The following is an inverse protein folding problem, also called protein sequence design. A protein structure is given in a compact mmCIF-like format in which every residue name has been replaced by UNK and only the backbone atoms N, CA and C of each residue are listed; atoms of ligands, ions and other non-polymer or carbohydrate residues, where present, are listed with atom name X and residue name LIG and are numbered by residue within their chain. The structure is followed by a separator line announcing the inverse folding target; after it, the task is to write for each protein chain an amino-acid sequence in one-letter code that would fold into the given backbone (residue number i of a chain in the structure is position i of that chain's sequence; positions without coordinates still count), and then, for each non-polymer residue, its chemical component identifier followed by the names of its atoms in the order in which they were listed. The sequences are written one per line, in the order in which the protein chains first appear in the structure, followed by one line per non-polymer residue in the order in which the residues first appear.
data_IF_498443588216
#
_entry.id   IF_498443588216
#
_cell.length_a   1.000
_cell.length_b   1.000
_cell.length_c   1.000
_cell.angle_alpha   90.00
_cell.angle_beta   90.00
_cell.angle_gamma   90.00
#
_symmetry.space_group_name_H-M   'P 1'
#
loop_
_entity.id
_entity.type
_entity.pdbx_description
1 polymer ?
#
# COMPACT_ATOMS: atom_id res chain seq x y z
N UNK A 1 -5.83 -20.99 -17.18
CA UNK A 1 -4.30 -21.58 -15.84
C UNK A 1 -3.40 -21.73 -16.61
N UNK A 2 -2.97 -22.80 -17.43
CA UNK A 2 -1.14 -22.99 -17.72
C UNK A 2 -0.61 -22.06 -18.38
N UNK A 3 -1.17 -20.95 -19.05
CA UNK A 3 -0.50 -19.60 -19.01
C UNK A 3 -0.26 -18.52 -18.05
N UNK A 4 -0.94 -18.39 -17.34
CA UNK A 4 -0.99 -17.33 -15.97
C UNK A 4 0.24 -18.18 -15.49
N UNK A 5 0.40 -19.24 -15.39
CA UNK A 5 1.51 -20.39 -14.55
C UNK A 5 2.40 -20.07 -15.12
N UNK A 6 3.08 -19.96 -16.30
CA UNK A 6 4.08 -19.24 -16.92
C UNK A 6 4.83 -18.19 -16.71
N UNK A 7 3.51 -16.89 -16.63
CA UNK A 7 3.96 -15.74 -16.46
C UNK A 7 4.48 -15.66 -14.95
N UNK A 8 3.76 -16.46 -14.26
CA UNK A 8 4.24 -16.34 -12.49
C UNK A 8 5.65 -17.12 -12.21
N UNK A 9 6.21 -17.70 -13.06
CA UNK A 9 7.37 -18.18 -13.40
C UNK A 9 8.97 -17.27 -12.93
N UNK A 10 8.69 -16.30 -13.23
CA UNK A 10 9.96 -15.14 -12.58
C UNK A 10 9.03 -14.35 -11.18
N UNK A 11 7.92 -14.50 -10.59
CA UNK A 11 7.11 -14.52 -9.45
C UNK A 11 8.28 -15.31 -8.10
N UNK A 12 8.89 -14.68 -7.40
CA UNK A 12 9.45 -15.82 -6.42
C UNK A 12 8.08 -15.80 -5.13
N UNK A 13 6.97 -16.71 -5.42
CA UNK A 13 6.16 -16.70 -4.39
C UNK A 13 5.99 -17.61 -3.16
N UNK A 14 7.80 -17.98 -2.76
CA UNK A 14 8.09 -18.43 -1.88
C UNK A 14 9.15 -17.24 -0.84
N UNK A 15 9.39 -16.40 -1.42
CA UNK A 15 9.77 -15.37 -0.83
C UNK A 15 8.86 -14.74 -0.50
N UNK A 16 7.74 -14.00 -1.23
CA UNK A 16 6.28 -13.71 -1.18
C UNK A 16 5.53 -14.06 0.66
N UNK A 17 5.88 -15.69 0.56
CA UNK A 17 5.26 -16.49 1.72
C UNK A 17 6.02 -16.33 2.61
N UNK A 18 7.24 -16.40 3.06
CA UNK A 18 8.20 -16.73 3.74
C UNK A 18 7.80 -14.77 4.58
N UNK A 19 8.08 -13.66 3.60
CA UNK A 19 7.75 -12.76 4.15
C UNK A 19 6.81 -12.32 4.86
N UNK A 20 5.61 -12.87 4.75
CA UNK A 20 4.20 -13.04 5.25
C UNK A 20 4.58 -13.54 6.42
N UNK A 21 5.18 -14.99 6.52
CA UNK A 21 5.22 -15.45 7.46
C UNK A 21 6.32 -15.63 8.50
N UNK A 22 7.17 -14.55 8.12
CA UNK A 22 8.49 -13.90 9.06
C UNK A 22 8.24 -13.08 10.37
N UNK A 23 8.88 -13.57 11.01
CA UNK A 23 8.92 -12.73 12.63
C UNK A 23 9.39 -11.20 12.15
N UNK A 24 8.41 -10.23 13.59
CA UNK A 24 8.62 -9.26 13.02
C UNK A 24 9.12 -8.78 14.51
N UNK A 25 9.52 -7.95 15.30
CA UNK A 25 9.86 -6.99 16.45
C UNK A 25 9.00 -5.37 16.55
N UNK A 26 8.13 -5.77 16.97
CA UNK A 26 7.17 -4.16 16.90
C UNK A 26 7.44 -3.50 18.74
N UNK A 27 8.08 -2.33 19.12
CA UNK A 27 8.30 -1.85 20.68
C UNK A 27 7.57 -0.82 20.52
N UNK A 28 6.43 -0.99 21.35
CA UNK A 28 5.67 0.14 21.64
C UNK A 28 6.74 1.17 23.27
N UNK A 29 6.50 2.08 23.15
CA UNK A 29 7.59 2.86 23.94
C UNK A 29 6.30 4.35 24.48
N UNK A 30 6.25 4.14 26.14
CA UNK A 30 5.74 5.37 26.33
C UNK A 30 4.75 5.51 27.65
N UNK A 31 3.97 5.52 27.90
CA UNK A 31 3.25 5.46 29.34
C UNK A 31 2.49 3.51 29.36
N UNK A 32 2.94 3.03 30.26
CA UNK A 32 2.44 1.82 30.72
C UNK A 32 1.21 0.94 30.36
N UNK A 33 0.06 2.15 30.73
CA UNK A 33 -1.15 2.32 30.70
C UNK A 33 -1.80 1.90 28.57
N UNK A 34 -1.42 3.16 28.63
CA UNK A 34 -1.63 3.61 26.94
C UNK A 34 -0.66 2.65 25.72
N UNK A 35 -0.03 1.67 26.41
CA UNK A 35 1.42 0.83 25.51
C UNK A 35 0.64 -0.34 25.57
N UNK A 36 -0.10 -0.96 26.87
CA UNK A 36 -1.37 -1.67 27.18
C UNK A 36 -1.92 -1.86 26.23
N UNK A 37 -3.16 -0.88 26.47
CA UNK A 37 -3.95 -0.77 25.61
C UNK A 37 -3.67 -1.09 23.96
N UNK A 38 -3.02 0.47 23.51
CA UNK A 38 -2.61 0.02 21.33
C UNK A 38 -2.17 -1.39 21.95
N UNK A 39 -1.20 -2.63 22.39
CA UNK A 39 -0.97 -3.56 22.26
C UNK A 39 -2.05 -4.41 22.23
N UNK A 40 -2.86 -4.46 23.29
CA UNK A 40 -4.11 -4.94 23.16
C UNK A 40 -5.09 -5.00 21.78
N UNK A 41 -5.13 -3.73 21.81
CA UNK A 41 -5.76 -3.26 20.50
C UNK A 41 -5.50 -3.86 19.02
N UNK A 42 -4.26 -3.64 18.68
CA UNK A 42 -3.71 -4.09 17.58
C UNK A 42 -3.60 -5.75 17.36
N UNK A 43 -3.72 -6.23 18.74
CA UNK A 43 -3.57 -7.97 18.81
C UNK A 43 -4.62 -8.52 18.72
N UNK A 44 -6.29 -7.67 18.99
CA UNK A 44 -7.52 -8.11 19.40
C UNK A 44 -7.78 -9.13 17.90
N UNK A 45 -8.27 -9.92 18.43
CA UNK A 45 -8.49 -11.29 17.60
C UNK A 45 -10.06 -11.90 18.50
N UNK A 46 -11.06 -12.43 17.62
CA UNK A 46 -12.45 -13.37 18.07
C UNK A 46 -11.91 -13.66 19.06
N UNK A 47 -12.37 -14.07 20.40
CA UNK A 47 -12.10 -15.13 21.59
C UNK A 47 -10.79 -15.48 22.32
N UNK A 48 -9.68 -14.48 21.61
CA UNK A 48 -8.23 -14.61 22.19
C UNK A 48 -8.14 -12.65 22.64
N UNK A 49 -7.71 -12.59 24.26
CA UNK A 49 -7.26 -11.61 25.05
C UNK A 49 -5.58 -11.41 25.22
N UNK A 50 -5.04 -10.09 25.25
CA UNK A 50 -4.13 -9.57 25.42
C UNK A 50 -2.92 -9.45 24.26
N UNK A 51 -2.02 -9.19 24.49
CA UNK A 51 -1.06 -8.70 23.31
C UNK A 51 0.07 -9.82 22.72
N UNK A 52 -0.03 -9.71 21.64
CA UNK A 52 0.73 -10.55 20.48
C UNK A 52 2.08 -10.64 20.95
N UNK A 53 2.57 -11.54 21.28
CA UNK A 53 4.10 -12.17 21.83
C UNK A 53 5.08 -11.82 21.11
N UNK A 54 4.90 -10.60 20.04
CA UNK A 54 6.18 -10.20 19.28
C UNK A 54 5.87 -8.66 19.75
N UNK A 55 5.31 -8.20 20.53
CA UNK A 55 4.69 -6.75 20.64
C UNK A 55 5.92 -6.59 21.98
N UNK A 56 6.74 -5.89 22.32
CA UNK A 56 7.11 -5.41 23.69
C UNK A 56 7.26 -3.85 23.85
N UNK A 57 6.41 -3.91 24.96
CA UNK A 57 5.98 -2.77 25.92
C UNK A 57 7.14 -1.95 26.81
N UNK A 58 7.12 -0.71 26.61
CA UNK A 58 8.17 -0.64 27.54
C UNK A 58 7.93 1.19 27.61
N UNK A 59 8.26 1.47 29.16
CA UNK A 59 8.05 2.99 29.49
C UNK A 59 9.16 3.81 28.93
N UNK A 60 8.98 5.47 28.99
CA UNK A 60 9.72 5.74 28.20
C UNK A 60 10.72 5.84 28.64
N UNK A 61 12.04 6.28 28.18
CA UNK A 61 13.24 6.79 28.55
C UNK A 61 14.18 5.61 29.40
N UNK A 62 13.49 3.88 29.17
CA UNK A 62 14.26 2.56 29.44
C UNK A 62 15.08 2.26 28.38
N UNK A 63 16.35 2.75 28.30
CA UNK A 63 17.44 2.34 27.35
C UNK A 63 17.70 0.86 27.58
N UNK A 64 17.85 0.11 28.99
CA UNK A 64 17.85 -0.98 29.01
C UNK A 64 17.12 -1.75 28.49
N UNK A 65 15.84 -1.69 28.62
CA UNK A 65 14.65 -2.48 27.95
C UNK A 65 14.81 -2.15 26.45
N UNK A 66 14.75 -0.98 25.87
CA UNK A 66 15.07 -0.76 24.46
C UNK A 66 16.08 -1.88 24.20
N UNK A 67 17.35 -1.23 24.25
CA UNK A 67 18.42 -2.52 23.95
C UNK A 67 18.45 -4.13 23.76
N UNK A 68 17.58 -4.31 24.66
CA UNK A 68 17.05 -5.80 25.35
C UNK A 68 16.24 -6.23 24.28
N UNK A 69 15.32 -5.07 23.35
CA UNK A 69 13.51 -5.47 22.58
C UNK A 69 14.47 -5.74 21.23
N UNK A 70 15.70 -4.61 21.21
CA UNK A 70 15.73 -4.58 19.86
C UNK A 70 17.08 -5.65 19.61
N UNK A 71 17.99 -6.51 20.31
CA UNK A 71 18.44 -7.44 20.35
C UNK A 71 17.46 -9.06 20.38
N UNK A 72 16.81 -8.78 20.85
CA UNK A 72 15.90 -10.11 21.23
C UNK A 72 15.39 -10.39 19.51
N UNK A 73 15.30 -9.42 18.77
CA UNK A 73 14.61 -9.00 17.12
C UNK A 73 16.07 -8.81 16.33
N UNK A 74 16.84 -9.61 16.49
CA UNK A 74 18.20 -9.16 15.85
C UNK A 74 17.76 -9.81 14.37
N UNK A 75 18.16 -9.36 13.44
CA UNK A 75 18.08 -9.80 11.77
C UNK A 75 16.89 -9.69 11.61
N UNK A 76 15.74 -9.51 12.32
CA UNK A 76 14.41 -9.17 11.76
C UNK A 76 13.96 -8.31 11.71
N UNK A 77 13.03 -7.85 11.05
CA UNK A 77 11.84 -6.53 10.94
C UNK A 77 11.73 -5.93 11.65
N UNK A 78 12.04 -5.12 12.12
CA UNK A 78 11.79 -3.96 13.19
C UNK A 78 11.00 -3.10 13.83
N UNK A 79 10.08 -2.46 13.92
CA UNK A 79 9.31 -1.21 13.86
C UNK A 79 8.58 -0.82 15.25
N UNK A 80 9.40 1.23 15.84
CA UNK A 80 8.58 1.16 17.21
C UNK A 80 7.78 2.26 16.80
N UNK A 81 6.48 2.12 17.60
CA UNK A 81 6.10 2.96 17.64
C UNK A 81 6.01 3.87 19.59
N UNK A 82 6.19 5.12 19.46
CA UNK A 82 6.29 5.87 20.49
C UNK A 82 4.93 6.22 20.84
N UNK A 83 4.48 5.96 22.23
CA UNK A 83 2.80 6.38 21.75
C UNK A 83 2.85 7.22 23.23
N UNK A 84 2.11 8.48 22.84
CA UNK A 84 2.29 9.96 23.74
C UNK A 84 0.69 10.53 23.51
N UNK A 85 0.83 11.65 24.70
CA UNK A 85 0.08 12.77 24.84
C UNK A 85 0.55 13.76 24.65
N UNK A 86 1.89 13.91 24.62
CA UNK A 86 2.12 15.20 24.34
C UNK A 86 2.87 15.18 22.78
N UNK A 87 2.26 16.82 22.43
CA UNK A 87 2.29 17.06 21.21
C UNK A 87 3.89 16.49 20.40
N UNK A 88 4.80 17.67 21.47
CA UNK A 88 6.10 17.82 21.12
C UNK A 88 7.23 16.64 21.89
N UNK A 89 7.74 16.00 21.75
CA UNK A 89 8.43 14.78 22.27
C UNK A 89 9.44 15.61 23.57
N UNK A 90 9.20 14.54 24.72
CA UNK A 90 10.13 15.08 25.66
C UNK A 90 11.53 14.65 25.48
N UNK A 91 12.30 15.02 27.18
CA UNK A 91 13.70 14.43 26.96
C UNK A 91 13.87 12.91 26.65
N UNK A 92 13.43 12.51 27.22
CA UNK A 92 13.15 11.35 27.45
C UNK A 92 12.57 10.24 25.41
N UNK A 93 11.78 10.91 25.26
CA UNK A 93 11.36 10.24 24.27
C UNK A 93 12.26 10.96 22.82
N UNK A 94 13.17 11.59 22.74
CA UNK A 94 13.85 12.40 22.21
C UNK A 94 15.24 11.70 22.12
N UNK A 95 15.63 11.20 23.75
CA UNK A 95 16.47 9.89 23.66
C UNK A 95 16.02 8.53 23.01
N UNK A 96 14.84 7.83 23.56
CA UNK A 96 14.65 6.58 22.54
C UNK A 96 14.96 7.37 20.80
N UNK A 97 13.67 8.24 20.06
CA UNK A 97 13.93 8.35 18.93
C UNK A 97 15.46 8.37 18.51
N UNK A 98 16.27 8.63 19.23
CA UNK A 98 17.89 8.59 18.68
C UNK A 98 18.33 7.75 18.93
N UNK A 99 18.54 6.66 19.48
CA UNK A 99 18.54 5.42 19.59
C UNK A 99 18.16 4.37 18.67
N UNK A 100 16.88 4.62 18.62
CA UNK A 100 16.11 3.91 17.69
C UNK A 100 16.82 4.07 16.03
N UNK A 101 16.90 5.24 16.03
CA UNK A 101 17.50 5.90 14.92
C UNK A 101 19.04 5.27 14.03
N UNK A 102 19.80 5.48 15.43
CA UNK A 102 20.99 4.73 15.25
C UNK A 102 21.22 3.14 15.25
N UNK A 103 19.80 2.38 15.83
CA UNK A 103 20.03 0.75 15.15
C UNK A 103 19.02 1.26 13.70
N UNK A 104 18.86 2.03 13.29
CA UNK A 104 18.25 1.90 11.96
C UNK A 104 16.71 1.21 11.86
N UNK A 105 16.46 1.39 13.16
CA UNK A 105 14.50 1.12 13.20
C UNK A 105 14.03 2.44 13.17
N UNK A 106 12.80 2.28 12.31
CA UNK A 106 11.54 3.45 11.83
C UNK A 106 10.72 3.53 13.08
N UNK A 107 10.54 4.64 13.27
CA UNK A 107 10.42 4.92 14.46
C UNK A 107 8.79 6.05 14.12
N UNK A 108 7.69 5.48 14.55
CA UNK A 108 6.30 5.94 14.06
C UNK A 108 5.92 6.84 15.41
N UNK A 109 5.57 8.37 15.64
CA UNK A 109 4.92 8.65 16.81
C UNK A 109 3.05 8.67 16.54
N UNK A 110 2.80 7.86 17.98
CA UNK A 110 1.38 7.63 17.65
C UNK A 110 0.80 8.87 19.06
N UNK A 111 0.43 9.48 18.49
CA UNK A 111 -0.15 11.17 19.32
C UNK A 111 -1.84 10.85 19.72
N UNK A 112 -2.47 10.43 20.65
CA UNK A 112 -3.18 10.33 21.57
C UNK A 112 -3.73 11.42 22.01
N UNK A 113 -5.00 11.51 21.31
CA UNK A 113 -6.25 12.79 21.83
C UNK A 113 -7.11 12.87 22.28
N UNK A 114 -7.47 13.69 22.83
CA UNK A 114 -8.26 14.08 24.21
C UNK A 114 -9.70 14.60 22.98
N UNK A 115 -10.49 13.58 22.13
CA UNK A 115 -11.67 14.65 21.41
C UNK A 115 -10.84 15.63 19.94
N UNK A 116 -11.42 15.67 19.18
CA UNK A 116 -11.67 16.43 17.66
C UNK A 116 -10.89 17.71 17.69
N UNK A 117 -10.23 18.18 18.76
CA UNK A 117 -9.42 19.77 18.81
C UNK A 117 -7.91 18.78 17.60
N UNK A 118 -8.27 19.11 16.27
CA UNK A 118 -6.68 19.26 15.37
C UNK A 118 -5.84 20.51 16.43
N UNK A 119 -4.86 19.83 16.69
CA UNK A 119 -3.77 20.79 16.82
C UNK A 119 -3.10 20.60 15.43
N UNK A 120 -3.27 22.14 14.78
CA UNK A 120 -2.60 22.32 13.81
C UNK A 120 -1.40 21.85 13.38
N UNK A 121 -0.85 20.90 12.26
CA UNK A 121 0.38 20.24 12.26
C UNK A 121 0.43 19.09 13.18
N UNK A 122 0.17 18.99 14.06
CA UNK A 122 0.27 17.75 14.89
C UNK A 122 0.40 16.28 14.39
N UNK A 123 -0.34 15.83 13.20
CA UNK A 123 0.31 15.04 12.57
C UNK A 123 1.79 15.03 11.78
N UNK A 124 2.57 16.16 11.49
CA UNK A 124 4.03 16.39 11.28
C UNK A 124 4.80 15.75 11.73
N UNK A 125 5.69 14.96 11.11
CA UNK A 125 6.62 14.41 12.08
C UNK A 125 7.67 15.33 12.47
N UNK A 126 8.23 15.34 14.17
CA UNK A 126 9.43 15.84 14.46
C UNK A 126 10.47 15.11 13.85
N UNK A 127 11.61 15.77 14.50
CA UNK A 127 13.15 15.12 14.11
C UNK A 127 13.76 14.03 14.92
N UNK A 128 13.39 13.16 13.68
CA UNK A 128 13.80 11.81 14.29
C UNK A 128 12.84 10.48 14.16
N UNK A 129 11.50 11.13 14.18
CA UNK A 129 10.29 10.33 13.53
C UNK A 129 10.46 10.06 12.37
N UNK A 130 10.07 9.16 11.70
CA UNK A 130 9.89 8.35 10.50
C UNK A 130 8.49 8.83 10.02
N UNK A 131 6.94 9.10 11.06
CA UNK A 131 6.11 9.10 10.48
C UNK A 131 5.83 9.53 12.10
N UNK A 132 3.83 10.35 11.88
CA UNK A 132 3.66 10.80 13.03
C UNK A 132 1.65 10.08 12.45
N UNK A 133 1.04 9.81 13.66
CA UNK A 133 -0.60 9.06 13.62
C UNK A 133 -1.40 9.94 14.78
N UNK A 134 -2.50 10.28 14.08
CA UNK A 134 -3.31 10.29 15.25
C UNK A 134 -3.94 9.61 15.74
N UNK A 135 -4.23 9.22 16.65
CA UNK A 135 -5.54 8.39 17.46
C UNK A 135 -6.04 8.95 18.84
N UNK A 136 -7.57 8.32 18.74
CA UNK A 136 -8.23 9.11 19.84
C UNK A 136 -7.51 8.51 21.49
N UNK A 137 -8.04 9.09 22.62
CA UNK A 137 -6.92 8.38 23.70
C UNK A 137 -7.19 6.95 24.11
N UNK A 138 -8.29 6.63 23.59
CA UNK A 138 -8.39 5.11 23.74
C UNK A 138 -9.26 4.48 22.26
N UNK A 139 -8.10 4.19 21.38
CA UNK A 139 -8.05 3.83 20.36
C UNK A 139 -8.98 2.52 20.41
N UNK A 140 -10.00 2.61 19.36
CA UNK A 140 -10.36 0.94 19.17
C UNK A 140 -9.82 0.53 17.66
N UNK A 141 -10.24 -0.68 17.14
CA UNK A 141 -9.70 -1.41 16.01
C UNK A 141 -10.11 -0.49 14.85
N UNK A 142 -11.09 0.36 14.67
CA UNK A 142 -11.50 1.46 13.66
C UNK A 142 -10.76 2.45 13.83
N UNK A 143 -10.27 2.81 15.10
CA UNK A 143 -9.39 4.10 15.08
C UNK A 143 -8.15 3.72 14.40
N UNK A 144 -7.81 2.50 14.85
CA UNK A 144 -6.34 1.73 14.13
C UNK A 144 -5.84 2.07 12.81
N UNK A 145 -7.33 2.49 11.48
CA UNK A 145 -6.82 2.78 10.64
C UNK A 145 -6.45 4.04 10.53
N UNK A 146 -6.37 5.00 11.24
CA UNK A 146 -5.73 6.58 10.90
C UNK A 146 -4.12 5.78 11.26
N UNK A 147 -3.37 5.22 12.06
CA UNK A 147 -2.23 4.72 12.19
C UNK A 147 -1.94 4.33 10.53
N UNK A 148 -2.39 3.88 9.83
CA UNK A 148 -1.83 3.48 8.46
C UNK A 148 -1.06 4.37 7.40
N UNK A 149 -1.86 5.37 7.43
CA UNK A 149 -0.75 6.37 6.12
C UNK A 149 1.01 6.70 6.57
N UNK A 150 0.77 6.55 8.25
CA UNK A 150 2.17 6.78 9.11
C UNK A 150 2.85 5.39 8.96
N UNK A 151 2.23 4.97 9.03
CA UNK A 151 2.63 3.20 9.00
C UNK A 151 3.25 2.68 7.58
N UNK A 152 2.69 2.99 6.76
CA UNK A 152 2.91 2.88 5.09
C UNK A 152 4.39 3.58 5.46
N UNK A 153 4.08 4.92 5.60
CA UNK A 153 5.65 5.97 5.20
C UNK A 153 6.75 5.35 5.89
N UNK A 154 6.48 5.25 7.05
CA UNK A 154 7.54 4.67 7.74
C UNK A 154 8.02 2.97 7.29
N UNK A 155 7.13 2.24 6.59
CA UNK A 155 7.83 0.55 6.21
C UNK A 155 7.71 0.74 4.44
N UNK A 156 7.83 2.30 3.91
CA UNK A 156 8.72 2.12 2.76
C UNK A 156 9.44 0.88 1.93
N UNK A 157 10.68 0.75 2.63
CA UNK A 157 11.41 -0.15 2.40
C UNK A 157 11.38 -1.52 3.04
N UNK A 158 10.23 -1.64 3.61
CA UNK A 158 10.33 -3.08 4.37
C UNK A 158 9.01 -3.44 3.97
N UNK A 159 8.42 -3.70 2.79
CA UNK A 159 7.25 -4.37 2.24
C UNK A 159 6.73 -5.85 3.37
N UNK A 160 7.59 -6.47 2.95
CA UNK A 160 7.72 -8.17 3.50
C UNK A 160 6.95 -7.20 5.14
N UNK A 161 7.85 -6.62 5.76
CA UNK A 161 7.27 -6.22 7.12
C UNK A 161 5.55 -6.22 7.31
N UNK A 162 5.34 -5.31 6.28
CA UNK A 162 3.92 -4.89 5.90
C UNK A 162 3.14 -5.86 5.76
N UNK A 163 3.49 -6.94 5.16
CA UNK A 163 3.01 -8.49 5.13
C UNK A 163 2.71 -9.41 6.48
N UNK A 164 3.57 -9.27 7.30
CA UNK A 164 3.85 -10.09 8.21
C UNK A 164 2.96 -9.08 9.15
N UNK A 165 2.77 -7.81 9.41
CA UNK A 165 1.78 -6.89 9.91
C UNK A 165 0.64 -7.37 10.23
N UNK A 166 0.44 -7.18 9.03
CA UNK A 166 -1.37 -7.65 8.54
C UNK A 166 -1.71 -9.35 8.15
N UNK A 167 -1.13 -9.83 8.47
CA UNK A 167 -0.88 -11.47 8.89
C UNK A 167 -1.45 -11.39 10.57
N UNK A 168 -0.36 -10.71 11.08
CA UNK A 168 -0.58 -10.97 12.50
C UNK A 168 -1.22 -10.40 13.07
N UNK A 169 -1.33 -9.21 13.26
CA UNK A 169 -2.19 -7.95 14.02
C UNK A 169 -3.53 -7.80 12.22
N UNK A 170 -4.98 -8.13 13.37
CA UNK A 170 -6.10 -7.99 12.45
C UNK A 170 -6.42 -6.83 12.02
N UNK A 171 -6.23 -5.47 13.37
CA UNK A 171 -6.45 -4.22 13.02
C UNK A 171 -5.68 -3.72 11.95
N UNK A 172 -4.89 -4.05 11.46
CA UNK A 172 -4.02 -3.62 10.28
C UNK A 172 -3.99 -4.19 9.21
N UNK A 173 -4.79 -5.55 8.90
CA UNK A 173 -4.87 -5.91 7.77
C UNK A 173 -5.62 -5.28 6.69
N UNK A 174 -7.10 -4.74 6.86
CA UNK A 174 -7.84 -3.62 6.20
C UNK A 174 -6.85 -2.71 5.59
N UNK A 175 -6.35 -2.22 6.18
CA UNK A 175 -5.59 -0.81 5.79
C UNK A 175 -4.03 -0.94 4.78
N UNK A 176 -3.75 -2.15 5.14
CA UNK A 176 -2.28 -2.61 4.55
C UNK A 176 -2.90 -3.20 3.14
N UNK A 177 -3.91 -3.95 3.11
CA UNK A 177 -4.56 -4.40 1.91
C UNK A 177 -4.85 -3.60 1.08
N UNK A 178 -5.72 -2.35 1.62
CA UNK A 178 -6.40 -1.38 0.67
C UNK A 178 -4.72 -0.90 0.14
N UNK A 179 -3.78 -0.70 0.93
CA UNK A 179 -2.60 0.19 0.01
C UNK A 179 -2.01 -0.45 -1.01
N UNK A 180 -2.04 -1.74 -0.91
CA UNK A 180 -1.03 -2.71 -1.60
C UNK A 180 -2.43 -3.13 -2.50
N UNK A 181 -3.51 -2.97 -2.70
CA UNK A 181 -4.74 -2.82 -3.84
C UNK A 181 -4.49 -1.32 -4.81
N UNK A 182 -4.05 -0.41 -3.71
CA UNK A 182 -4.32 0.68 -4.45
C UNK A 182 -3.18 0.89 -5.41
N UNK A 183 -1.96 0.55 -4.99
CA UNK A 183 -0.48 0.23 -5.43
C UNK A 183 -0.48 -0.30 -7.04
N UNK A 184 -1.42 -1.31 -6.89
CA UNK A 184 -1.41 -2.31 -8.07
C UNK A 184 -2.48 -1.82 -8.98
N UNK A 185 -3.48 -1.23 -8.39
CA UNK A 185 -4.38 -0.39 -9.25
C UNK A 185 -3.72 1.09 -10.09
N UNK A 186 -2.63 1.49 -9.07
CA UNK A 186 -2.38 2.63 -9.80
C UNK A 186 -0.98 2.32 -10.61
N UNK A 187 -0.45 1.19 -10.37
CA UNK A 187 0.20 0.99 -11.70
C UNK A 187 0.25 0.08 -12.89
N UNK A 188 -1.58 -0.46 -12.63
CA UNK A 188 -1.95 -1.36 -14.00
C UNK A 188 -2.23 0.02 -14.72
N UNK A 189 -2.69 1.39 -14.19
CA UNK A 189 -3.89 2.32 -14.73
C UNK A 189 -2.86 3.33 -15.77
N UNK A 190 -1.40 3.10 -15.32
CA UNK A 190 -0.16 3.99 -15.50
C UNK A 190 0.35 2.99 -16.54
N UNK A 191 0.08 1.64 -16.74
CA UNK A 191 0.27 0.85 -17.94
C UNK A 191 0.01 0.85 -19.07
N UNK A 192 -1.75 1.14 -18.92
CA UNK A 192 -2.87 1.50 -19.72
C UNK A 192 -2.63 2.70 -20.17
N UNK A 193 -2.34 3.44 -19.47
CA UNK A 193 -1.75 5.19 -19.89
C UNK A 193 -0.78 5.13 -20.69
N UNK A 194 0.48 4.31 -20.65
CA UNK A 194 1.34 3.75 -21.30
C UNK A 194 1.46 3.40 -22.47
N UNK A 195 0.69 2.39 -22.61
CA UNK A 195 -0.11 1.69 -23.87
C UNK A 195 -0.80 2.32 -24.22
N UNK A 196 -1.48 2.81 -24.21
CA UNK A 196 -2.49 3.58 -24.58
C UNK A 196 -2.08 4.70 -25.62
N UNK A 197 -0.89 5.65 -24.64
CA UNK A 197 -0.24 6.90 -25.62
C UNK A 197 0.93 6.19 -26.69
N UNK A 198 0.90 4.50 -26.97
CA UNK A 198 1.60 4.44 -27.72
C UNK A 198 1.00 3.85 -28.97
N UNK A 199 -0.58 3.64 -28.84
CA UNK A 199 -1.34 2.96 -29.95
C UNK A 199 -1.78 3.66 -30.06
N UNK A 200 -1.43 5.38 -30.15
CA UNK A 200 -1.77 6.80 -31.07
C UNK A 200 -0.67 7.06 -32.05
N UNK A 201 0.44 6.35 -31.50
CA UNK A 201 1.26 6.35 -33.01
C UNK A 201 1.32 5.24 -34.04
N UNK A 202 1.07 6.44 -35.06
CA UNK A 202 1.19 5.48 -36.61
C UNK A 202 2.07 4.00 -36.73
N UNK A 203 1.71 3.28 -36.78
CA UNK A 203 2.30 2.17 -36.52
C UNK A 203 2.94 1.29 -36.01
N UNK A 204 2.72 1.28 -34.79
CA UNK A 204 3.30 0.06 -33.22
C UNK A 204 1.93 -0.14 -32.66
N UNK A 205 0.84 -0.14 -32.89
CA UNK A 205 -0.76 -0.30 -32.54
C UNK A 205 -0.77 -1.83 -32.72
N UNK A 206 -0.03 -3.29 -32.98
CA UNK A 206 -0.95 -4.31 -32.80
C UNK A 206 -0.19 -5.38 -32.40
N UNK A 207 1.55 -5.03 -31.63
CA UNK A 207 1.64 -5.87 -30.80
C UNK A 207 1.64 -5.69 -29.01
N UNK A 208 0.45 -4.71 -28.53
CA UNK A 208 0.42 -4.75 -27.18
C UNK A 208 -0.69 -5.61 -26.74
N UNK A 209 -1.70 -5.37 -27.36
CA UNK A 209 -3.01 -6.35 -26.19
C UNK A 209 -2.50 -7.36 -25.94
N UNK A 210 -2.02 -8.62 -26.12
CA UNK A 210 -1.38 -9.83 -25.26
C UNK A 210 -0.55 -9.45 -24.32
N UNK A 211 0.40 -8.76 -24.87
CA UNK A 211 1.34 -8.91 -23.40
C UNK A 211 0.83 -8.02 -22.25
N UNK A 212 0.17 -6.71 -22.89
CA UNK A 212 -0.72 -6.05 -21.27
C UNK A 212 -1.55 -6.79 -20.51
N UNK A 213 -2.36 -8.27 -21.26
CA UNK A 213 -2.99 -8.93 -20.72
C UNK A 213 -2.59 -9.58 -19.35
N UNK A 214 -1.51 -9.97 -19.99
CA UNK A 214 -0.20 -10.95 -19.22
C UNK A 214 0.06 -10.18 -18.19
N UNK A 215 0.76 -8.91 -18.26
CA UNK A 215 1.54 -8.32 -17.01
C UNK A 215 0.36 -7.79 -15.99
N UNK A 216 -1.12 -7.43 -16.40
CA UNK A 216 -1.94 -7.00 -15.71
C UNK A 216 -2.47 -8.27 -14.72
N UNK A 217 -2.17 -9.13 -15.71
CA UNK A 217 -3.15 -10.74 -15.05
C UNK A 217 -1.83 -11.10 -14.11
N UNK A 218 -0.11 -11.16 -14.09
CA UNK A 218 0.57 -10.99 -13.69
C UNK A 218 0.24 -10.55 -11.54
N UNK A 219 0.35 -9.16 -12.02
CA UNK A 219 0.13 -8.16 -10.94
C UNK A 219 -1.11 -8.28 -10.25
N UNK A 220 -2.32 -9.06 -10.66
CA UNK A 220 -3.38 -8.64 -9.91
C UNK A 220 -3.56 -10.54 -9.29
N UNK A 221 -2.91 -11.58 -9.85
CA UNK A 221 -2.73 -13.14 -8.93
C UNK A 221 -1.50 -12.48 -8.06
N UNK A 222 -0.93 -12.25 -8.18
CA UNK A 222 0.14 -11.72 -6.84
C UNK A 222 -0.08 -10.89 -6.11
N UNK A 223 -1.07 -9.81 -6.06
CA UNK A 223 -1.65 -9.48 -5.26
C UNK A 223 -2.88 -9.95 -4.44
N UNK A 224 -3.70 -11.21 -4.96
CA UNK A 224 -4.33 -11.86 -4.85
C UNK A 224 -3.87 -12.93 -4.22
N UNK A 225 -2.47 -13.08 -4.27
CA UNK A 225 -2.04 -14.30 -3.41
C UNK A 225 -1.04 -13.75 -2.02
N UNK A 226 -0.87 -11.97 -2.36
CA UNK A 226 -0.49 -11.55 -0.85
C UNK A 226 -1.87 -11.52 -0.04
N UNK A 227 -2.96 -11.07 -0.59
CA UNK A 227 -4.33 -10.45 0.01
C UNK A 227 -4.91 -12.14 1.27
N UNK A 228 -4.51 -13.18 0.41
CA UNK A 228 -4.44 -14.52 0.67
C UNK A 228 -4.02 -14.80 2.12
N UNK A 229 -2.46 -14.37 1.96
CA UNK A 229 -1.38 -14.38 3.03
C UNK A 229 -1.57 -13.60 4.12
N UNK A 230 -2.05 -12.26 3.80
CA UNK A 230 -2.15 -11.44 5.08
C UNK A 230 -3.47 -12.00 5.41
N UNK A 231 -4.76 -12.53 5.15
CA UNK A 231 -5.51 -13.01 5.81
C UNK A 231 -5.29 -14.43 6.75
N UNK A 232 -3.86 -14.72 6.96
CA UNK A 232 -3.39 -15.76 7.48
C UNK A 232 -3.78 -16.96 6.35
N UNK A 233 -4.68 -16.92 5.93
CA UNK A 233 -4.29 -18.28 4.81
C UNK A 233 -3.45 -19.08 4.69
N UNK A 234 -3.57 -20.19 4.57
CA UNK A 234 -2.15 -21.20 4.46
C UNK A 234 -2.34 -22.26 3.40
N UNK A 235 -1.38 -23.25 2.93
CA UNK A 235 -1.51 -24.07 1.49
C UNK A 235 -0.59 -23.29 0.95
N UNK A 236 -0.39 -24.28 -0.29
CA UNK A 236 1.02 -23.80 -1.28
C UNK A 236 0.31 -22.43 -2.20
N UNK A 237 1.32 -21.64 -2.89
CA UNK A 237 0.63 -21.00 -3.95
C UNK A 237 -0.33 -21.45 -4.92
N UNK A 238 -0.15 -23.03 -5.35
CA UNK A 238 -0.95 -23.27 -6.67
C UNK A 238 -2.72 -23.55 -5.92
N UNK A 239 -3.09 -23.67 -4.82
CA UNK A 239 -4.03 -23.98 -3.66
C UNK A 239 -4.87 -22.50 -3.75
N UNK A 240 -3.93 -21.90 -2.95
CA UNK A 240 -4.57 -20.37 -2.84
C UNK A 240 -4.92 -19.64 -4.04
N UNK A 241 -4.06 -19.47 -5.31
CA UNK A 241 -4.13 -19.40 -6.09
C UNK A 241 -5.33 -19.75 -6.71
N UNK A 242 -5.71 -21.07 -7.28
CA UNK A 242 -6.86 -21.84 -7.38
C UNK A 242 -8.44 -21.49 -6.62
N UNK A 243 -7.88 -21.38 -5.37
CA UNK A 243 -8.92 -20.61 -4.82
C UNK A 243 -9.92 -19.49 -4.95
N UNK A 244 -8.62 -18.45 -5.33
CA UNK A 244 -9.03 -17.22 -5.76
C UNK A 244 -8.91 -17.20 -6.67
N UNK A 245 -8.66 -17.81 -7.53
CA UNK A 245 -9.41 -17.95 -9.15
C UNK A 245 -10.74 -18.92 -9.35
N UNK A 246 -11.06 -19.82 -8.64
CA UNK A 246 -12.43 -19.51 -8.25
C UNK A 246 -13.38 -19.18 -7.60
N UNK A 247 -13.11 -17.75 -6.94
CA UNK A 247 -13.61 -16.81 -6.30
C UNK A 247 -13.97 -15.79 -7.21
N UNK A 248 -12.91 -15.27 -8.35
CA UNK A 248 -13.21 -14.49 -9.02
C UNK A 248 -13.72 -15.56 -10.25
N UNK A 249 -13.47 -16.29 -10.86
CA UNK A 249 -13.49 -17.22 -11.93
C UNK A 249 -15.16 -18.07 -11.53
N UNK A 250 -15.83 -17.92 -10.84
CA UNK A 250 -17.04 -17.77 -10.50
C UNK A 250 -17.77 -17.98 -12.07
N UNK A 251 -17.87 -18.57 -12.96
CA UNK A 251 -18.32 -18.26 -14.59
C UNK A 251 -19.21 -17.31 -15.02
N UNK A 252 -20.21 -17.38 -14.23
CA UNK A 252 -21.49 -16.21 -14.16
C UNK A 252 -21.37 -15.07 -14.01
N UNK A 253 -20.82 -14.62 -12.63
CA UNK A 253 -20.79 -13.40 -12.76
C UNK A 253 -19.73 -12.29 -13.44
N UNK A 254 -18.55 -13.53 -13.48
CA UNK A 254 -17.57 -12.32 -14.78
C UNK A 254 -18.18 -11.97 -16.09
N UNK A 255 -19.28 -12.89 -16.55
CA UNK A 255 -19.58 -13.09 -17.89
C UNK A 255 -20.36 -11.78 -17.95
N UNK A 256 -21.27 -11.81 -16.94
CA UNK A 256 -22.15 -10.28 -16.97
C UNK A 256 -21.08 -9.02 -16.36
N UNK A 257 -20.25 -9.18 -16.13
CA UNK A 257 -19.54 -7.84 -15.68
C UNK A 257 -18.68 -7.52 -17.03
N UNK A 258 -17.90 -8.45 -17.30
CA UNK A 258 -16.88 -8.94 -18.58
C UNK A 258 -18.06 -8.17 -20.08
N UNK A 259 -19.54 -8.70 -19.97
CA UNK A 259 -19.97 -7.97 -20.85
C UNK A 259 -20.92 -6.84 -20.84
N UNK A 260 -20.64 -6.16 -19.84
CA UNK A 260 -21.17 -4.60 -19.34
C UNK A 260 -19.15 -4.01 -19.73
N UNK A 261 -19.05 -4.50 -19.69
CA UNK A 261 -16.90 -4.16 -19.77
C UNK A 261 -17.07 -4.20 -21.30
N UNK A 262 -17.21 -4.96 -21.39
CA UNK A 262 -17.55 -5.47 -23.31
C UNK A 262 -18.21 -4.69 -23.73
N UNK A 263 -19.63 -4.07 -23.20
CA UNK A 263 -20.68 -2.82 -23.67
C UNK A 263 -20.01 -1.72 -23.42
N UNK A 264 -19.07 -1.21 -22.99
CA UNK A 264 -18.28 -0.36 -22.40
C UNK A 264 -17.24 -0.38 -23.79
N UNK A 265 -17.04 -1.53 -24.67
CA UNK A 265 -16.21 -1.37 -26.04
C UNK A 265 -16.68 -0.55 -27.16
N UNK A 266 -16.33 0.72 -26.96
CA UNK A 266 -16.03 0.95 -28.09
C UNK A 266 -14.74 2.28 -28.00
N UNK A 267 -14.55 2.06 -26.54
CA UNK A 267 -13.86 3.31 -25.78
C UNK A 267 -12.37 3.87 -26.46
N UNK A 268 -12.82 4.33 -27.84
CA UNK A 268 -11.36 4.94 -28.23
C UNK A 268 -10.65 6.16 -27.15
N UNK A 269 -9.67 5.70 -27.02
CA UNK A 269 -9.08 6.95 -26.11
C UNK A 269 -8.23 6.52 -24.79
N UNK A 270 -7.22 7.42 -23.95
CA UNK A 270 -6.23 7.01 -23.03
C UNK A 270 -7.39 6.96 -21.70
N UNK A 271 -8.24 8.13 -21.58
CA UNK A 271 -8.70 8.05 -20.33
C UNK A 271 -9.79 7.30 -19.68
N UNK A 272 -10.05 6.46 -20.78
CA UNK A 272 -11.37 5.18 -20.29
C UNK A 272 -10.86 4.15 -20.45
N UNK A 273 -9.66 3.45 -20.79
CA UNK A 273 -8.71 2.82 -20.98
C UNK A 273 -8.50 2.58 -19.50
N UNK A 274 -7.64 3.79 -18.74
CA UNK A 274 -7.34 4.04 -17.58
C UNK A 274 -8.20 3.56 -16.40
N UNK A 275 -9.10 4.30 -16.61
CA UNK A 275 -10.23 4.58 -15.54
C UNK A 275 -10.70 2.51 -15.70
N UNK A 276 -10.99 1.77 -16.73
CA UNK A 276 -11.17 0.86 -16.40
C UNK A 276 -10.08 -0.17 -15.58
N UNK A 277 -8.84 -0.11 -16.33
CA UNK A 277 -7.63 -1.11 -15.96
C UNK A 277 -7.65 -0.37 -14.19
N UNK A 278 -7.53 0.62 -13.74
CA UNK A 278 -7.72 0.84 -11.94
C UNK A 278 -8.93 0.28 -11.52
N UNK A 279 -10.40 0.28 -11.95
CA UNK A 279 -11.49 -0.13 -11.56
C UNK A 279 -11.19 -1.27 -11.16
N UNK A 280 -11.31 -2.33 -12.16
CA UNK A 280 -10.84 -3.77 -12.29
C UNK A 280 -10.44 -4.07 -11.18
N UNK A 281 -8.88 -3.83 -11.28
CA UNK A 281 -8.02 -4.31 -9.85
C UNK A 281 -8.57 -3.87 -8.93
N UNK A 282 -9.12 -2.72 -8.32
CA UNK A 282 -9.92 -2.50 -7.31
C UNK A 282 -10.82 -3.46 -6.76
N UNK A 283 -11.37 -3.48 -7.84
CA UNK A 283 -13.24 -5.03 -7.46
C UNK A 283 -11.91 -6.19 -7.03
N UNK A 284 -11.47 -6.57 -8.11
CA UNK A 284 -10.20 -7.91 -7.87
C UNK A 284 -10.01 -7.91 -6.28
N UNK A 285 -9.23 -6.90 -6.06
CA UNK A 285 -8.74 -6.52 -4.78
C UNK A 285 -9.62 -6.96 -3.56
N UNK A 286 -10.54 -6.09 -3.43
CA UNK A 286 -12.10 -6.19 -2.29
C UNK A 286 -12.59 -7.50 -2.65
N UNK A 287 -13.05 -7.77 -3.43
CA UNK A 287 -13.45 -9.72 -4.05
C UNK A 287 -12.64 -10.70 -2.99
N UNK A 288 -10.93 -10.61 -3.52
CA UNK A 288 -10.14 -11.19 -2.55
C UNK A 288 -10.08 -11.16 -0.96
N UNK A 289 -10.07 -10.09 -0.61
CA UNK A 289 -10.18 -9.09 1.02
C UNK A 289 -11.21 -9.95 1.40
N UNK A 290 -12.65 -10.03 0.80
CA UNK A 290 -13.86 -10.28 1.67
C UNK A 290 -13.64 -11.42 1.83
N UNK A 291 -13.39 -13.00 0.39
CA UNK A 291 -13.39 -14.26 0.69
C UNK A 291 -12.24 -14.22 1.48
N UNK A 292 -10.94 -13.96 1.66
CA UNK A 292 -9.29 -14.36 2.43
C UNK A 292 -9.77 -13.91 3.79
N UNK A 293 -10.64 -12.84 4.21
CA UNK A 293 -11.21 -12.88 5.10
C UNK A 293 -12.37 -13.29 6.41
N UNK A 294 -13.76 -13.61 5.38
CA UNK A 294 -14.69 -14.02 5.51
C UNK A 294 -15.22 -15.45 5.13
N UNK A 295 -14.73 -15.59 4.26
CA UNK A 295 -14.93 -16.78 3.23
C UNK A 295 -15.93 -16.49 2.19
N UNK A 296 -16.34 -15.12 2.39
CA UNK A 296 -17.60 -15.35 1.89
C UNK A 296 -17.09 -14.52 0.47
N UNK A 297 -18.31 -14.26 -0.61
CA UNK A 297 -18.58 -13.95 -2.16
C UNK A 297 -19.67 -12.82 -2.15
N UNK A 298 -19.11 -11.82 -2.91
CA UNK A 298 -20.18 -10.45 -3.18
C UNK A 298 -21.29 -10.99 -4.02
N UNK A 299 -22.01 -10.77 -3.68
CA UNK A 299 -23.34 -10.64 -4.75
C UNK A 299 -23.24 -9.30 -6.27
N UNK A 300 -23.83 -9.77 -6.95
CA UNK A 300 -23.76 -9.14 -8.22
C UNK A 300 -24.10 -7.78 -8.15
N UNK A 301 -25.07 -6.96 -7.18
CA UNK A 301 -25.25 -5.60 -6.80
C UNK A 301 -23.95 -4.92 -5.94
N UNK A 302 -23.59 -5.66 -5.07
CA UNK A 302 -22.66 -5.02 -4.56
C UNK A 302 -21.24 -5.19 -5.45
N UNK A 303 -20.93 -5.79 -5.72
CA UNK A 303 -19.60 -5.94 -7.21
C UNK A 303 -20.01 -4.75 -8.37
N UNK A 304 -21.06 -4.43 -8.54
CA UNK A 304 -21.85 -3.17 -9.47
C UNK A 304 -21.53 -1.82 -8.48
N UNK A 305 -21.31 -1.60 -7.45
CA UNK A 305 -21.37 -0.35 -6.40
C UNK A 305 -19.80 -0.31 -6.41
N UNK A 306 -19.02 -1.31 -5.80
CA UNK A 306 -18.17 -0.74 -5.63
C UNK A 306 -16.96 -0.73 -6.82
N UNK A 307 -17.55 -1.31 -8.23
CA UNK A 307 -16.78 -1.47 -9.75
C UNK A 307 -17.27 0.19 -9.96
N UNK A 308 -18.69 0.74 -9.71
CA UNK A 308 -18.77 2.26 -10.55
C UNK A 308 -17.83 3.00 -9.29
N UNK A 309 -17.88 3.36 -7.94
CA UNK A 309 -16.89 3.82 -7.04
C UNK A 309 -15.65 4.05 -7.27
N UNK A 310 -15.08 2.62 -7.59
CA UNK A 310 -13.67 2.70 -8.20
C UNK A 310 -13.49 3.42 -9.84
N UNK A 311 -14.75 3.36 -10.59
CA UNK A 311 -14.54 3.86 -12.03
C UNK A 311 -14.17 5.55 -11.66
N UNK A 312 -15.26 6.06 -10.90
CA UNK A 312 -15.30 7.23 -10.63
C UNK A 312 -13.42 7.68 -10.21
N UNK A 313 -13.30 6.92 -9.22
CA UNK A 313 -11.88 7.06 -8.95
C UNK A 313 -10.93 7.08 -10.28
N UNK A 314 -10.51 5.94 -11.12
CA UNK A 314 -9.74 6.02 -12.02
C UNK A 314 -10.03 7.04 -13.06
N UNK A 315 -11.31 7.47 -13.12
CA UNK A 315 -11.25 8.54 -14.13
C UNK A 315 -10.61 9.52 -13.53
N UNK A 316 -10.65 9.90 -12.06
CA UNK A 316 -9.71 11.25 -11.68
C UNK A 316 -8.76 10.64 -12.00
N UNK A 317 -8.27 9.86 -11.38
CA UNK A 317 -6.49 9.18 -12.11
C UNK A 317 -5.95 9.90 -13.31
N UNK A 318 -6.78 9.02 -14.50
CA UNK A 318 -6.72 9.89 -15.34
C UNK A 318 -6.70 11.02 -16.30
N UNK A 319 -7.51 11.79 -15.40
CA UNK A 319 -7.36 12.89 -15.51
C UNK A 319 -5.85 13.57 -15.12
N UNK A 320 -5.45 13.40 -13.70
CA UNK A 320 -4.17 13.84 -12.86
C UNK A 320 -3.46 13.68 -14.58
N UNK A 321 -3.04 11.97 -14.72
CA UNK A 321 -1.84 11.58 -15.71
C UNK A 321 -2.30 12.14 -16.82
N UNK A 322 -2.97 12.90 -17.61
CA UNK A 322 -3.05 13.71 -18.73
C UNK A 322 -2.95 14.79 -18.10
N UNK A 323 -3.21 15.67 -17.00
CA UNK A 323 -2.73 16.71 -16.69
C UNK A 323 -1.24 17.49 -16.69
N UNK A 324 -0.43 16.42 -15.62
CA UNK A 324 0.87 16.34 -15.31
C UNK A 324 1.95 16.30 -16.99
N UNK A 325 0.76 15.90 -18.27
CA UNK A 325 1.58 16.35 -19.63
C UNK A 325 1.52 17.73 -20.31
N UNK A 326 0.43 18.39 -19.19
CA UNK A 326 0.09 20.00 -20.23
C UNK A 326 1.54 21.12 -19.54
N UNK A 327 1.13 21.78 -20.99
CA UNK A 327 2.17 22.35 -22.04
C UNK A 327 3.94 22.07 -20.92
N UNK A 328 4.69 21.50 -21.45
CA UNK A 328 6.01 21.88 -21.19
C UNK A 328 6.38 23.31 -21.87
N UNK A 329 6.81 24.57 -21.04
CA UNK A 329 6.61 25.84 -21.43
C UNK A 329 7.63 25.81 -22.31
N UNK A 330 7.59 26.58 -23.31
CA UNK A 330 8.36 27.28 -24.47
C UNK A 330 9.71 27.36 -24.04
N UNK A 331 10.85 26.71 -23.74
CA UNK A 331 12.42 27.26 -23.04
C UNK A 331 12.97 28.51 -23.63
N UNK A 332 12.52 29.64 -23.39
CA UNK A 332 12.91 30.52 -23.31
C UNK A 332 14.64 30.81 -23.77
N UNK A 333 15.34 30.11 -24.50
CA UNK A 333 16.72 29.95 -25.06
C UNK A 333 16.84 29.64 -26.33
N UNK A 334 16.42 30.79 -27.37
CA UNK A 334 17.02 31.21 -28.48
C UNK A 334 16.79 32.41 -29.08
N UNK A 335 17.43 33.39 -28.40
CA UNK A 335 17.79 34.53 -28.92
C UNK A 335 18.54 35.53 -28.43
N UNK A 336 20.29 35.00 -27.91
CA UNK A 336 21.11 36.06 -27.85
C UNK A 336 22.56 35.40 -28.43
N UNK A 337 22.81 36.35 -29.29
CA UNK A 337 24.54 35.72 -29.40
C UNK A 337 24.78 34.65 -30.33
N UNK A 338 24.54 35.14 -31.92
CA UNK A 338 26.29 34.07 -32.52
C UNK A 338 26.97 35.88 -33.00
N UNK A 339 28.12 35.76 -32.92
CA UNK A 339 29.21 36.50 -33.03
C UNK A 339 29.57 37.60 -34.62
N UNK A 340 30.00 38.87 -33.71
CA UNK A 340 30.51 39.80 -34.83
C UNK A 340 32.16 39.37 -35.43
N UNK A 341 31.97 39.03 -37.12
CA UNK A 341 33.27 38.57 -37.33
C UNK A 341 34.04 40.29 -38.09
N UNK A 342 34.52 40.93 -37.41
CA UNK A 342 35.24 42.01 -38.26
C UNK A 342 36.49 41.98 -39.02
N UNK A 343 36.34 42.27 -40.32
CA UNK A 343 37.36 43.46 -41.22
C UNK A 343 37.82 41.75 -41.88
N UNK A 344 37.47 41.86 -43.60
CA UNK A 344 38.96 42.74 -43.76
C UNK A 344 38.41 42.05 -45.65
N UNK A 345 38.57 43.65 -46.32
CA UNK A 345 38.97 43.87 -47.69
C UNK A 345 38.28 45.22 -48.27
N UNK A 346 39.00 46.31 -48.13
CA UNK A 346 39.15 47.35 -49.54
C UNK A 346 38.97 47.06 -50.85
N UNK A 347 39.11 48.36 -51.92
CA UNK A 347 39.79 49.75 -51.63
C UNK A 347 38.94 50.88 -51.82
#
# INVERSE_FOLDING_TARGET
MRQAWRTLREVDLGAIKAEAEQRFGLVLIGEPRSTAHLAETLSARPGQRGAHPWIVQLPAGDASGLQAALARHEGQPRLALLVTRSVEPGAEAQADLSRLRAAGVPALTVLLVDGAAEILGAALPRSGETGRALLPAEPDAEALRDLAPALLAATENARGLRLALARQLPALRGPIVEDLVEEVARTNAGYAFSTGLGEALPGVGLALGLADVLVLTKNQLVMAYRIALAAGREGSPRELLGEVAGVIGGGLLFRQIARELVGLLPVIGILPKVAVAYAGTRLIGRTVQLWADEGQRLELEELRGLYAEALAGGQRLARELLHRRGPSEPSAARRADGPDPAASQTP
#
